data_IF_634753365796
#
_entry.id   IF_634753365796
#
_cell.length_a   1.000
_cell.length_b   1.000
_cell.length_c   1.000
_cell.angle_alpha   90.00
_cell.angle_beta   90.00
_cell.angle_gamma   90.00
#
_symmetry.space_group_name_H-M   'P 1'
#
loop_
_entity.id
_entity.type
_entity.pdbx_description
1 polymer ?
#
# COMPACT_ATOMS: atom_id res chain seq x y z
N UNK A 1 -10.94 11.02 6.21
CA UNK A 1 -10.85 9.75 7.09
C UNK A 1 -10.57 8.97 6.18
N UNK A 2 -9.18 7.42 6.79
CA UNK A 2 -9.09 6.90 5.82
C UNK A 2 -10.21 5.21 5.45
N UNK A 3 -10.04 4.66 4.14
CA UNK A 3 -11.44 3.37 4.66
C UNK A 3 -9.63 2.43 5.27
N UNK A 4 -10.47 1.75 5.58
CA UNK A 4 -10.00 0.22 6.56
C UNK A 4 -9.03 -0.72 5.15
N UNK A 5 -9.56 -0.21 3.87
CA UNK A 5 -8.76 -1.45 2.81
C UNK A 5 -7.32 -0.79 2.14
N UNK A 6 -7.58 0.98 2.51
CA UNK A 6 -6.32 1.24 3.00
C UNK A 6 -5.43 1.00 3.97
N UNK A 7 -5.74 1.11 5.05
CA UNK A 7 -5.06 0.77 6.55
C UNK A 7 -4.36 -0.57 6.25
N UNK A 8 -5.67 -1.49 5.69
CA UNK A 8 -4.90 -3.05 5.46
C UNK A 8 -3.92 -3.22 4.22
N UNK A 9 -3.57 -2.12 3.58
CA UNK A 9 -2.67 -2.59 2.50
C UNK A 9 -1.76 -1.88 3.31
N UNK A 10 -1.37 -0.81 3.93
CA UNK A 10 -0.36 -0.15 4.76
C UNK A 10 0.12 -1.21 5.94
N UNK A 11 -0.73 -1.71 6.75
CA UNK A 11 -0.33 -2.48 7.29
C UNK A 11 0.82 -3.90 6.96
N UNK A 12 0.16 -4.31 5.37
CA UNK A 12 0.49 -5.37 4.73
C UNK A 12 2.02 -5.14 4.35
N UNK A 13 2.23 -3.51 3.95
CA UNK A 13 3.74 -2.90 3.41
C UNK A 13 4.35 -2.73 4.36
N UNK A 14 4.17 -2.32 5.81
CA UNK A 14 4.94 -2.77 6.90
C UNK A 14 5.53 -4.23 7.20
N UNK A 15 4.49 -4.92 7.32
CA UNK A 15 5.13 -6.65 7.40
C UNK A 15 5.87 -6.62 5.86
N UNK A 16 5.96 -6.23 5.09
CA UNK A 16 6.43 -7.15 4.03
C UNK A 16 8.11 -6.68 3.99
N UNK A 17 7.99 -5.21 4.89
CA UNK A 17 9.73 -5.18 5.14
C UNK A 17 10.27 -5.67 5.90
N UNK A 18 9.28 -7.03 6.65
CA UNK A 18 10.27 -7.56 7.42
C UNK A 18 10.70 -8.61 6.68
N UNK A 19 10.43 -9.28 5.83
CA UNK A 19 10.84 -9.90 3.91
C UNK A 19 11.75 -9.26 3.42
N UNK A 20 11.51 -8.39 2.86
CA UNK A 20 11.97 -7.55 1.67
C UNK A 20 12.20 -5.81 2.39
N UNK A 21 13.44 -5.86 2.97
CA UNK A 21 13.80 -4.50 3.37
C UNK A 21 13.44 -3.10 2.38
N UNK A 22 13.62 -3.36 1.05
CA UNK A 22 13.23 -2.15 0.13
C UNK A 22 11.99 -2.93 -0.51
N UNK A 23 12.19 -1.87 -1.61
CA UNK A 23 10.52 -1.19 -2.45
C UNK A 23 10.52 -1.97 -4.00
N UNK A 24 11.26 -3.05 -3.79
CA UNK A 24 12.10 -3.58 -5.20
C UNK A 24 11.09 -4.67 -5.81
N UNK A 25 11.25 -5.00 -6.76
CA UNK A 25 10.41 -5.91 -7.57
C UNK A 25 9.84 -7.16 -6.73
N UNK A 26 10.08 -7.58 -5.66
CA UNK A 26 9.91 -8.76 -4.59
C UNK A 26 9.19 -8.34 -3.12
N UNK A 27 9.19 -7.04 -2.95
CA UNK A 27 8.06 -6.31 -2.81
C UNK A 27 6.81 -6.08 -3.16
N UNK A 28 6.91 -5.44 -4.56
CA UNK A 28 5.94 -5.60 -5.55
C UNK A 28 5.00 -6.76 -5.65
N UNK A 29 5.54 -7.99 -5.41
CA UNK A 29 5.22 -9.32 -5.80
C UNK A 29 4.81 -9.80 -4.68
N UNK A 30 5.04 -9.14 -3.34
CA UNK A 30 4.13 -9.43 -2.37
C UNK A 30 3.54 -8.69 -2.23
N UNK A 31 3.11 -7.22 -2.40
CA UNK A 31 1.78 -6.57 -2.53
C UNK A 31 0.87 -6.94 -2.98
N UNK A 32 0.99 -7.14 -4.62
CA UNK A 32 0.20 -7.72 -5.55
C UNK A 32 -0.73 -8.73 -5.24
N UNK A 33 -0.50 -9.51 -3.48
CA UNK A 33 -1.34 -10.15 -3.25
C UNK A 33 -2.65 -9.69 -2.45
N UNK A 34 -2.62 -8.54 -2.21
CA UNK A 34 -3.77 -7.79 -1.34
C UNK A 34 -4.51 -7.61 -2.89
N UNK A 35 -5.54 -7.98 -3.08
CA UNK A 35 -7.13 -7.49 -4.04
C UNK A 35 -7.25 -6.41 -4.41
N UNK A 36 -6.90 -5.43 -3.74
CA UNK A 36 -6.97 -3.66 -3.53
C UNK A 36 -5.32 -2.86 -3.76
N UNK A 37 -4.38 -3.81 -3.99
CA UNK A 37 -3.02 -2.89 -3.78
C UNK A 37 -3.28 -1.76 -4.32
N UNK A 38 -3.51 -1.77 -6.17
CA UNK A 38 -3.18 -0.92 -7.30
C UNK A 38 -4.53 0.54 -6.39
N UNK A 39 -5.61 -0.06 -5.96
CA UNK A 39 -6.44 1.26 -5.26
C UNK A 39 -6.08 1.68 -4.45
N UNK A 40 -5.65 0.96 -3.38
CA UNK A 40 -4.82 1.24 -2.59
C UNK A 40 -3.41 2.69 -2.43
N UNK A 41 -2.41 2.10 -3.37
CA UNK A 41 -1.70 3.05 -4.22
C UNK A 41 -2.17 4.23 -4.64
N UNK A 42 -3.33 4.35 -5.22
CA UNK A 42 -3.88 5.49 -6.20
C UNK A 42 -4.57 6.68 -5.19
N UNK A 43 -4.87 5.95 -3.99
CA UNK A 43 -5.70 6.76 -2.74
C UNK A 43 -4.50 7.49 -2.00
N UNK A 44 -3.50 6.72 -2.04
CA UNK A 44 -2.16 7.23 -1.02
C UNK A 44 -1.50 8.19 -2.26
N UNK A 45 -1.26 8.18 -3.45
CA UNK A 45 -1.26 9.29 -4.09
C UNK A 45 -2.21 10.08 -4.33
N UNK A 46 -3.50 10.11 -4.50
CA UNK A 46 -4.12 11.43 -3.78
C UNK A 46 -4.38 12.23 -2.77
N UNK A 47 -4.28 11.36 -1.31
CA UNK A 47 -3.84 11.64 -0.58
C UNK A 47 -2.57 13.04 -0.28
N UNK A 48 -1.25 12.25 -0.77
CA UNK A 48 -0.21 13.03 -1.05
C UNK A 48 -0.20 14.25 -1.65
N UNK A 49 -1.11 14.46 -2.83
CA UNK A 49 -1.67 15.61 -3.12
C UNK A 49 -2.23 16.36 -2.75
N UNK A 50 -2.99 16.04 -1.79
CA UNK A 50 -3.84 16.83 -1.93
C UNK A 50 -5.54 16.68 -1.29
N UNK A 51 -5.53 15.65 -2.38
CA UNK A 51 -7.01 15.52 -2.92
C UNK A 51 -8.48 14.95 -2.21
N UNK A 52 -7.68 14.30 -1.19
CA UNK A 52 -8.74 13.25 -0.23
C UNK A 52 -8.81 14.54 1.05
N UNK A 53 -10.18 14.51 1.73
CA UNK A 53 -10.36 14.85 2.81
C UNK A 53 -10.91 14.10 3.93
#
# INVERSE_FOLDING_TARGET
TTPDWVLDYVILHEITHLVESDHGPESQRLMERYPKAERAEGFLEAMALGFTS
#
